data_IF_652022941590
#
_entry.id   IF_652022941590
#
_cell.length_a   1.000
_cell.length_b   1.000
_cell.length_c   1.000
_cell.angle_alpha   90.00
_cell.angle_beta   90.00
_cell.angle_gamma   90.00
#
_symmetry.space_group_name_H-M   'P 1'
#
loop_
_entity.id
_entity.type
_entity.pdbx_description
1 polymer ?
#
# COMPACT_ATOMS: atom_id res chain seq x y z
N UNK A 1 -1.89 24.62 -7.77
CA UNK A 1 -2.97 23.82 -6.73
C UNK A 1 -4.19 24.40 -6.41
N UNK A 2 -4.91 25.16 -6.62
CA UNK A 2 -5.81 26.36 -6.46
C UNK A 2 -6.94 25.34 -5.94
N UNK A 3 -7.76 24.52 -6.57
CA UNK A 3 -8.64 23.89 -5.45
C UNK A 3 -8.21 23.33 -4.12
N UNK A 4 -7.23 22.57 -4.12
CA UNK A 4 -6.83 22.18 -3.07
C UNK A 4 -6.70 23.15 -1.86
N UNK A 5 -5.80 24.25 -2.05
CA UNK A 5 -5.66 25.19 -0.78
C UNK A 5 -6.46 25.89 -0.91
N UNK A 6 -7.77 26.15 -1.39
CA UNK A 6 -9.37 26.88 -1.31
C UNK A 6 -9.88 26.35 -0.33
N UNK A 7 -9.98 24.69 -0.62
CA UNK A 7 -10.67 23.57 0.62
C UNK A 7 -10.06 23.82 1.47
N UNK A 8 -8.42 23.35 1.25
CA UNK A 8 -7.43 23.17 2.90
C UNK A 8 -8.33 24.49 3.58
N UNK A 9 -8.29 25.60 3.16
CA UNK A 9 -8.68 26.61 4.08
C UNK A 9 -10.18 27.14 4.61
N UNK A 10 -10.67 26.17 3.74
CA UNK A 10 -11.87 25.99 4.00
C UNK A 10 -12.44 25.24 5.34
N UNK A 11 -11.64 24.32 5.49
CA UNK A 11 -11.93 23.14 6.71
C UNK A 11 -10.65 23.09 7.73
N UNK A 12 -9.59 23.58 7.22
CA UNK A 12 -8.56 24.07 8.51
C UNK A 12 -8.93 25.44 9.50
N UNK A 13 -9.00 24.87 10.52
CA UNK A 13 -8.81 26.23 11.67
C UNK A 13 -7.51 26.59 12.40
N UNK A 14 -7.00 26.88 11.26
CA UNK A 14 -5.05 26.91 11.35
C UNK A 14 -5.26 28.27 10.96
N UNK A 15 -3.87 29.22 11.17
CA UNK A 15 -3.60 30.64 10.94
C UNK A 15 -2.67 30.14 9.44
N UNK A 16 -2.70 31.60 8.95
CA UNK A 16 -2.84 31.18 6.86
C UNK A 16 -1.21 31.66 6.73
N UNK A 17 -0.88 32.83 7.91
CA UNK A 17 0.82 33.09 8.45
C UNK A 17 1.74 32.01 8.38
N UNK A 18 0.83 30.91 8.77
CA UNK A 18 2.10 29.82 9.48
C UNK A 18 2.29 28.62 8.50
N UNK A 19 1.51 28.67 7.03
CA UNK A 19 1.29 28.16 6.16
C UNK A 19 1.61 28.49 4.57
N UNK A 20 2.59 27.80 4.36
CA UNK A 20 2.20 28.15 2.87
C UNK A 20 2.64 27.08 2.15
N UNK A 21 1.82 27.20 1.14
CA UNK A 21 2.11 25.98 -0.17
C UNK A 21 2.44 26.61 -1.70
N UNK A 22 3.08 25.55 -1.67
CA UNK A 22 4.01 25.38 -3.02
C UNK A 22 3.41 24.86 -4.35
N UNK A 23 3.67 25.61 -5.62
CA UNK A 23 3.17 24.84 -6.65
C UNK A 23 3.47 23.19 -6.86
N UNK A 24 2.14 22.45 -7.45
CA UNK A 24 2.70 21.08 -7.76
C UNK A 24 3.98 20.84 -8.84
N UNK A 25 4.67 20.27 -7.65
CA UNK A 25 6.05 19.76 -7.79
C UNK A 25 6.48 18.78 -8.94
N UNK A 26 5.48 18.24 -9.82
CA UNK A 26 5.15 17.41 -10.81
C UNK A 26 5.33 18.51 -12.23
N UNK A 27 5.05 19.85 -11.79
CA UNK A 27 5.41 21.13 -13.04
C UNK A 27 7.59 21.13 -13.11
N UNK A 28 7.96 20.74 -12.45
CA UNK A 28 9.10 20.37 -12.62
C UNK A 28 9.56 19.14 -13.11
N UNK A 29 10.27 18.61 -14.50
CA UNK A 29 10.48 17.92 -14.96
C UNK A 29 11.62 16.84 -14.02
N UNK A 30 12.48 18.11 -13.28
CA UNK A 30 13.10 17.55 -12.68
C UNK A 30 13.28 16.74 -11.12
N UNK A 31 11.71 16.66 -10.71
CA UNK A 31 11.30 15.89 -9.66
C UNK A 31 11.19 14.44 -10.46
N UNK A 32 10.51 14.14 -11.47
CA UNK A 32 10.53 12.63 -11.83
C UNK A 32 12.03 11.88 -11.78
N UNK A 33 13.10 12.71 -12.24
CA UNK A 33 14.65 12.45 -12.78
C UNK A 33 15.16 12.23 -11.32
N UNK A 34 14.62 12.91 -10.03
CA UNK A 34 15.14 13.03 -9.34
C UNK A 34 16.54 13.50 -8.96
N UNK A 35 16.62 14.72 -9.54
CA UNK A 35 17.23 15.52 -10.16
C UNK A 35 17.86 16.07 -8.80
N UNK A 36 19.45 15.89 -8.65
CA UNK A 36 19.79 16.05 -7.25
C UNK A 36 20.33 18.22 -6.69
N UNK A 37 20.32 18.89 -7.60
CA UNK A 37 20.68 19.84 -8.06
C UNK A 37 19.30 20.93 -7.52
N UNK A 38 17.86 20.08 -8.21
CA UNK A 38 16.38 20.95 -7.53
C UNK A 38 16.16 19.98 -6.02
N UNK A 39 16.88 18.63 -5.88
CA UNK A 39 16.34 18.24 -4.52
C UNK A 39 17.01 19.26 -3.53
N UNK A 40 18.36 19.61 -3.71
CA UNK A 40 19.13 20.71 -3.07
C UNK A 40 18.32 22.06 -2.78
N UNK A 41 18.48 22.65 -4.03
CA UNK A 41 17.07 24.03 -3.95
C UNK A 41 15.75 23.46 -2.87
N UNK A 42 14.96 22.72 -3.30
CA UNK A 42 14.09 21.93 -2.56
C UNK A 42 14.21 22.61 -0.70
N UNK A 43 15.23 21.66 -0.65
CA UNK A 43 16.20 21.21 0.72
C UNK A 43 16.27 22.83 1.70
N UNK A 44 16.30 23.84 0.54
CA UNK A 44 16.79 25.36 0.96
C UNK A 44 15.52 25.85 1.84
N UNK A 45 14.14 25.63 1.72
CA UNK A 45 13.01 25.92 1.88
C UNK A 45 12.68 25.45 3.35
N UNK A 46 13.03 24.57 4.45
CA UNK A 46 13.27 24.50 5.59
C UNK A 46 14.25 23.57 6.07
N UNK A 47 14.29 23.30 7.44
CA UNK A 47 15.23 22.80 8.21
C UNK A 47 15.22 21.30 8.54
N UNK A 48 13.96 21.02 8.40
CA UNK A 48 13.25 19.97 8.72
C UNK A 48 12.69 19.13 7.55
N UNK A 49 12.58 17.65 7.07
CA UNK A 49 11.78 17.28 5.64
C UNK A 49 10.87 16.16 7.07
N UNK A 50 9.45 16.49 6.52
CA UNK A 50 8.62 15.49 7.07
C UNK A 50 7.91 14.64 5.77
N UNK A 51 8.15 13.46 5.35
CA UNK A 51 7.74 12.71 3.98
C UNK A 51 5.80 12.13 4.81
N UNK A 52 4.79 12.66 4.54
CA UNK A 52 3.66 11.93 4.92
C UNK A 52 2.83 11.53 3.90
N UNK A 53 3.61 11.05 2.98
CA UNK A 53 3.18 11.13 1.97
C UNK A 53 3.26 9.26 1.13
N UNK A 54 3.17 8.41 2.13
CA UNK A 54 3.24 6.95 1.76
C UNK A 54 2.94 6.53 0.09
N UNK A 55 1.80 6.65 -0.50
CA UNK A 55 1.31 6.49 -1.55
C UNK A 55 1.88 7.08 -2.39
N UNK A 56 2.94 8.10 -2.65
CA UNK A 56 4.23 7.95 -3.74
C UNK A 56 5.66 8.13 -3.12
N UNK A 57 5.54 7.28 -2.47
CA UNK A 57 7.00 6.76 -1.63
C UNK A 57 7.61 5.34 -2.22
N UNK A 58 6.76 5.07 -3.28
CA UNK A 58 7.11 3.80 -4.09
C UNK A 58 8.33 4.36 -4.81
N UNK A 59 8.13 5.69 -5.46
CA UNK A 59 8.96 6.54 -6.17
C UNK A 59 10.19 7.10 -5.88
N UNK A 60 11.26 7.25 -6.70
CA UNK A 60 12.26 7.57 -6.76
C UNK A 60 12.06 9.04 -7.22
N UNK A 61 11.56 10.15 -6.48
CA UNK A 61 11.17 11.26 -6.99
C UNK A 61 12.62 12.18 -5.83
N UNK A 62 12.72 13.44 -6.62
CA UNK A 62 13.39 14.54 -5.75
C UNK A 62 12.58 14.93 -4.81
N UNK A 63 11.66 15.29 -4.45
CA UNK A 63 10.80 15.81 -3.19
C UNK A 63 10.87 14.53 -2.22
N UNK A 64 10.69 13.34 -2.53
CA UNK A 64 10.80 11.69 -1.61
C UNK A 64 11.80 11.34 -1.34
N UNK A 65 12.99 11.08 -1.86
CA UNK A 65 14.12 10.19 -1.98
C UNK A 65 15.22 11.41 -2.40
N UNK A 66 15.43 12.86 -2.91
CA UNK A 66 16.18 13.52 -2.90
C UNK A 66 16.40 14.45 -1.88
N UNK A 67 15.59 15.38 -0.75
CA UNK A 67 15.60 15.92 0.02
C UNK A 67 16.32 15.15 1.07
N UNK A 68 15.84 14.19 1.43
CA UNK A 68 16.40 13.41 2.93
C UNK A 68 17.49 13.11 3.05
N UNK A 69 18.02 13.14 1.71
CA UNK A 69 19.73 13.29 1.27
C UNK A 69 20.24 14.59 2.52
N UNK A 70 19.72 15.66 2.31
CA UNK A 70 20.09 17.35 2.65
C UNK A 70 19.53 17.84 4.21
N UNK A 71 18.52 17.20 4.84
CA UNK A 71 17.80 17.43 5.63
C UNK A 71 17.38 15.76 7.32
N UNK A 72 17.60 16.37 8.03
CA UNK A 72 17.03 15.54 8.63
C UNK A 72 15.37 15.43 8.43
N UNK A 73 15.23 14.12 8.68
CA UNK A 73 13.90 13.76 7.65
C UNK A 73 13.13 12.97 8.46
N UNK A 74 11.73 12.61 9.03
CA UNK A 74 10.99 11.98 9.36
C UNK A 74 9.67 11.87 9.02
N UNK A 75 8.95 10.51 9.16
CA UNK A 75 7.81 10.01 8.58
C UNK A 75 6.58 11.34 8.93
N UNK A 76 5.97 11.56 9.03
CA UNK A 76 4.63 11.97 8.86
C UNK A 76 3.19 11.28 9.86
N UNK A 77 2.78 11.72 10.41
CA UNK A 77 1.98 11.00 10.97
C UNK A 77 0.67 10.01 10.17
N UNK A 78 0.22 10.09 9.27
CA UNK A 78 -0.54 9.33 8.42
C UNK A 78 0.35 8.69 7.87
N UNK A 79 1.61 8.96 7.25
CA UNK A 79 2.93 8.03 6.64
C UNK A 79 3.53 6.70 8.18
N UNK A 80 3.63 7.09 9.18
CA UNK A 80 3.53 6.40 10.19
C UNK A 80 2.68 5.32 10.67
N UNK A 81 1.23 5.44 10.60
CA UNK A 81 0.16 5.13 10.60
C UNK A 81 -0.06 3.97 9.57
N UNK A 82 0.15 4.46 8.19
CA UNK A 82 0.01 3.91 7.08
C UNK A 82 1.12 2.51 7.01
N UNK A 83 2.26 2.85 7.54
CA UNK A 83 3.45 2.24 7.70
C UNK A 83 3.57 1.06 8.81
N UNK A 84 2.83 1.33 9.55
CA UNK A 84 2.52 0.63 11.08
C UNK A 84 1.71 -0.55 11.02
N UNK A 85 0.39 0.05 10.48
CA UNK A 85 -0.73 -0.85 9.69
C UNK A 85 -0.35 -1.93 8.98
N UNK A 86 0.53 -1.48 7.64
CA UNK A 86 0.62 -2.60 6.47
C UNK A 86 1.63 -3.64 7.33
N UNK A 87 2.31 -3.13 8.63
CA UNK A 87 3.73 -4.26 8.39
C UNK A 87 3.13 -5.08 9.38
N UNK A 88 2.03 -5.18 9.77
CA UNK A 88 1.52 -6.20 10.68
C UNK A 88 1.15 -7.14 9.59
N UNK A 89 0.74 -7.08 8.27
CA UNK A 89 0.77 -8.41 7.56
C UNK A 89 2.08 -9.37 7.46
N UNK A 90 3.26 -8.57 7.84
CA UNK A 90 4.18 -9.45 7.47
C UNK A 90 5.04 -10.17 9.16
N UNK A 91 4.31 -10.37 9.87
CA UNK A 91 4.18 -11.14 11.65
C UNK A 91 3.00 -11.22 11.84
N UNK A 92 1.64 -11.61 11.05
CA UNK A 92 0.19 -11.60 11.54
C UNK A 92 0.18 -12.74 12.70
N UNK A 93 -1.20 -12.46 13.57
CA UNK A 93 -1.54 -13.86 13.72
C UNK A 93 -1.89 -15.06 13.09
N UNK A 94 -1.92 -16.15 13.60
CA UNK A 94 -2.34 -17.13 12.90
C UNK A 94 -3.61 -17.82 13.05
N UNK A 95 -4.32 -18.52 12.58
CA UNK A 95 -4.36 -18.56 11.00
C UNK A 95 -4.73 -17.29 10.58
N UNK A 96 -3.59 -16.90 9.43
CA UNK A 96 -3.50 -15.84 8.12
C UNK A 96 -4.54 -16.04 6.89
N UNK A 97 -5.44 -15.53 6.67
CA UNK A 97 -5.70 -16.28 5.19
C UNK A 97 -5.66 -14.51 4.33
N UNK A 98 -5.08 -14.71 3.23
CA UNK A 98 -4.63 -13.55 2.48
C UNK A 98 -5.29 -13.43 1.27
N UNK A 99 -6.09 -12.57 0.53
CA UNK A 99 -7.23 -12.48 -0.39
C UNK A 99 -6.84 -11.35 -1.45
N UNK A 100 -6.65 -12.12 -2.36
CA UNK A 100 -6.11 -11.39 -3.30
C UNK A 100 -7.02 -11.21 -4.70
N UNK A 101 -7.50 -10.16 -5.56
CA UNK A 101 -8.38 -9.61 -6.41
C UNK A 101 -7.48 -8.65 -7.09
N UNK A 102 -8.30 -8.95 -8.58
CA UNK A 102 -7.70 -7.77 -9.94
C UNK A 102 -7.72 -8.34 -10.89
N UNK A 103 -7.08 -7.72 -11.92
CA UNK A 103 -7.08 -7.64 -13.42
C UNK A 103 -5.73 -7.94 -13.94
N UNK A 104 -4.63 -7.30 -13.41
CA UNK A 104 -3.07 -7.74 -14.35
C UNK A 104 -2.87 -8.14 -13.00
N UNK A 105 -2.24 -9.68 -13.38
CA UNK A 105 -1.78 -11.02 -12.32
C UNK A 105 -0.84 -10.29 -11.93
N UNK A 106 0.09 -10.19 -12.79
CA UNK A 106 1.69 -9.58 -13.09
C UNK A 106 2.27 -8.53 -11.76
N UNK A 107 1.56 -7.33 -11.21
CA UNK A 107 1.38 -7.03 -10.35
C UNK A 107 1.05 -7.47 -9.16
N UNK A 108 0.74 -8.22 -9.10
CA UNK A 108 0.11 -9.27 -8.07
C UNK A 108 1.11 -10.15 -7.23
N UNK A 109 2.24 -10.82 -8.40
CA UNK A 109 3.44 -11.55 -8.38
C UNK A 109 4.30 -11.97 -7.10
N UNK A 110 4.59 -10.14 -6.82
CA UNK A 110 5.38 -10.29 -6.08
C UNK A 110 5.31 -10.41 -4.37
N UNK A 111 3.45 -10.05 -4.37
CA UNK A 111 2.91 -9.88 -3.52
C UNK A 111 2.56 -11.50 -2.99
N UNK A 112 2.33 -12.55 -4.14
CA UNK A 112 2.09 -13.85 -3.52
C UNK A 112 3.05 -14.57 -3.56
N UNK A 113 4.86 -14.32 -3.99
CA UNK A 113 5.46 -15.23 -3.86
C UNK A 113 5.61 -14.43 -2.32
N UNK A 114 5.85 -13.42 -1.62
CA UNK A 114 6.15 -12.99 -0.70
C UNK A 114 4.86 -13.83 0.42
N UNK A 115 4.25 -13.58 0.12
CA UNK A 115 2.90 -14.52 1.26
C UNK A 115 2.78 -15.90 1.46
N UNK A 116 3.46 -16.54 0.21
CA UNK A 116 2.99 -17.96 0.01
C UNK A 116 3.92 -18.45 1.49
N UNK A 117 4.95 -18.15 1.72
CA UNK A 117 5.81 -18.25 2.69
C UNK A 117 5.05 -17.79 4.05
N UNK A 118 4.29 -16.74 4.24
CA UNK A 118 3.65 -15.83 5.66
C UNK A 118 2.14 -16.62 6.16
N UNK A 119 1.16 -16.86 5.11
CA UNK A 119 -0.12 -17.17 4.84
C UNK A 119 -0.46 -18.27 4.86
N UNK A 120 -1.27 -18.84 5.95
CA UNK A 120 -1.40 -20.42 6.04
C UNK A 120 -2.17 -20.16 4.46
N UNK A 121 -3.37 -19.47 4.58
CA UNK A 121 -3.77 -19.60 3.17
C UNK A 121 -4.48 -18.24 2.27
N UNK A 122 -4.31 -18.78 0.99
CA UNK A 122 -4.09 -17.46 -0.48
C UNK A 122 -5.41 -17.72 -1.18
N UNK A 123 -6.65 -17.18 -0.99
CA UNK A 123 -7.59 -16.89 -2.05
C UNK A 123 -7.30 -15.93 -3.56
N UNK A 124 -7.24 -16.39 -4.17
CA UNK A 124 -7.29 -15.58 -5.61
C UNK A 124 -8.23 -15.90 -6.01
N UNK A 125 -8.64 -14.56 -6.28
CA UNK A 125 -10.01 -14.56 -7.20
C UNK A 125 -10.30 -13.04 -8.52
N UNK A 126 -11.63 -12.91 -9.21
CA UNK A 126 -11.55 -12.32 -10.45
C UNK A 126 -10.93 -12.85 -10.99
N UNK A 127 -10.44 -11.62 -12.59
CA UNK A 127 -9.95 -12.35 -13.68
C UNK A 127 -8.18 -12.33 -13.27
N UNK A 128 -7.88 -12.43 -12.60
CA UNK A 128 -6.23 -12.85 -11.80
C UNK A 128 -6.54 -14.72 -12.13
N UNK A 129 -7.62 -15.21 -11.98
CA UNK A 129 -7.83 -16.68 -11.62
C UNK A 129 -7.33 -17.36 -12.91
N UNK A 130 -8.13 -17.05 -14.39
CA UNK A 130 -7.98 -17.33 -15.44
C UNK A 130 -5.79 -17.43 -15.81
N UNK A 131 -5.42 -16.27 -15.07
CA UNK A 131 -3.54 -16.38 -15.45
C UNK A 131 -2.89 -17.48 -14.48
N UNK A 132 -3.63 -17.05 -13.27
CA UNK A 132 -3.24 -18.13 -12.11
C UNK A 132 -3.13 -19.41 -12.44
N UNK A 133 -4.19 -20.42 -12.98
CA UNK A 133 -4.12 -21.56 -12.99
C UNK A 133 -3.47 -22.15 -14.44
N UNK A 134 -2.57 -21.63 -14.86
CA UNK A 134 -1.62 -21.72 -15.98
C UNK A 134 -0.56 -21.76 -15.60
N UNK A 135 -0.09 -21.40 -14.56
CA UNK A 135 1.53 -21.36 -14.09
C UNK A 135 1.68 -22.27 -12.77
N UNK A 136 2.54 -22.60 -12.42
CA UNK A 136 2.47 -23.64 -11.18
C UNK A 136 2.57 -22.97 -9.95
N UNK A 137 2.01 -21.77 -9.31
CA UNK A 137 1.18 -21.57 -8.62
C UNK A 137 0.18 -22.32 -8.05
N UNK A 138 -0.69 -22.51 -9.14
CA UNK A 138 -2.06 -23.24 -9.26
C UNK A 138 -1.91 -24.87 -8.70
N UNK A 139 -0.62 -25.06 -8.16
CA UNK A 139 -0.65 -26.33 -7.66
C UNK A 139 -0.48 -26.56 -6.36
N UNK A 140 -0.20 -25.20 -5.31
CA UNK A 140 0.27 -25.06 -3.73
C UNK A 140 -0.89 -25.13 -3.20
N UNK A 141 -1.00 -25.81 -2.39
CA UNK A 141 -2.06 -26.31 -1.50
C UNK A 141 -2.62 -25.21 -0.56
N UNK A 142 -1.79 -24.46 -0.50
CA UNK A 142 -2.48 -22.83 0.40
C UNK A 142 -3.32 -22.27 -0.34
N UNK A 143 -2.97 -22.13 -2.10
CA UNK A 143 -4.27 -21.57 -2.44
C UNK A 143 -5.62 -22.40 -3.24
N UNK A 144 -6.48 -21.14 -2.55
CA UNK A 144 -7.75 -21.59 -2.76
C UNK A 144 -8.50 -20.47 -4.01
N UNK A 145 -8.94 -21.28 -4.99
CA UNK A 145 -9.65 -20.83 -6.14
C UNK A 145 -10.90 -20.59 -5.94
N UNK A 146 -12.03 -19.98 -7.17
CA UNK A 146 -12.74 -19.77 -7.13
C UNK A 146 -13.39 -21.47 -7.54
N UNK A 147 -15.06 -21.52 -7.31
CA UNK A 147 -15.41 -23.07 -7.89
C UNK A 147 -15.96 -22.58 -9.30
N UNK A 148 -16.24 -22.87 -10.28
CA UNK A 148 -16.73 -23.32 -11.29
C UNK A 148 -16.28 -22.53 -12.55
N UNK A 149 -16.98 -21.44 -13.59
CA UNK A 149 -16.27 -20.79 -14.16
C UNK A 149 -15.27 -20.15 -14.31
N UNK A 150 -14.00 -20.12 -14.32
CA UNK A 150 -12.86 -18.89 -14.44
C UNK A 150 -13.10 -17.58 -15.06
N UNK A 151 -13.81 -17.76 -16.10
CA UNK A 151 -14.24 -16.48 -16.47
C UNK A 151 -15.48 -15.87 -16.33
N UNK A 152 -16.14 -15.98 -14.96
CA UNK A 152 -17.27 -15.70 -14.56
C UNK A 152 -16.56 -14.42 -14.29
N UNK A 153 -17.50 -13.21 -14.08
CA UNK A 153 -17.54 -11.73 -13.86
C UNK A 153 -17.66 -11.55 -12.24
N UNK A 154 -18.31 -13.19 -11.38
CA UNK A 154 -18.68 -12.68 -9.90
C UNK A 154 -18.22 -13.98 -9.54
N UNK A 155 -18.21 -14.20 -7.99
CA UNK A 155 -18.31 -15.39 -7.36
C UNK A 155 -19.48 -15.95 -7.05
N UNK A 156 -20.15 -17.08 -7.11
CA UNK A 156 -20.70 -17.62 -7.16
C UNK A 156 -20.99 -17.95 -5.72
N UNK A 157 -22.72 -18.38 -5.76
CA UNK A 157 -22.53 -18.58 -4.19
C UNK A 157 -21.85 -19.90 -3.23
N UNK A 158 -21.23 -20.79 -4.46
CA UNK A 158 -20.08 -22.09 -3.51
C UNK A 158 -19.45 -21.14 -3.48
N UNK A 159 -18.54 -20.54 -4.15
CA UNK A 159 -17.25 -19.47 -3.75
C UNK A 159 -17.33 -18.83 -2.64
N UNK A 160 -18.62 -18.08 -2.58
CA UNK A 160 -19.03 -17.71 -1.08
C UNK A 160 -19.24 -18.50 0.30
N UNK A 161 -19.57 -19.85 0.00
CA UNK A 161 -19.74 -20.34 0.97
C UNK A 161 -18.05 -21.22 1.65
N UNK A 162 -17.52 -21.48 0.19
CA UNK A 162 -15.79 -21.36 0.82
C UNK A 162 -15.31 -21.00 1.45
N UNK A 163 -15.11 -19.22 0.96
CA UNK A 163 -14.81 -18.23 1.52
C UNK A 163 -15.21 -18.00 2.99
N UNK A 164 -16.55 -18.32 2.97
CA UNK A 164 -17.33 -18.19 4.67
C UNK A 164 -16.28 -18.73 5.36
N UNK A 165 -16.21 -20.08 5.31
CA UNK A 165 -15.84 -21.13 6.21
C UNK A 165 -14.10 -20.49 6.23
N UNK A 166 -13.44 -20.28 5.11
CA UNK A 166 -12.26 -19.99 5.46
C UNK A 166 -11.85 -18.68 6.31
N UNK A 167 -12.70 -17.84 6.30
CA UNK A 167 -12.67 -16.34 7.15
C UNK A 167 -13.29 -16.68 8.18
N UNK A 168 -14.10 -17.71 8.59
CA UNK A 168 -14.45 -17.82 10.01
C UNK A 168 -13.70 -18.22 11.12
N UNK A 169 -12.47 -19.28 10.51
CA UNK A 169 -11.44 -19.35 11.49
C UNK A 169 -10.33 -18.23 12.22
N UNK A 170 -10.58 -17.18 10.70
CA UNK A 170 -9.46 -16.14 10.86
C UNK A 170 -10.35 -15.01 11.69
N UNK A 171 -11.52 -14.80 11.16
CA UNK A 171 -12.51 -14.12 12.40
C UNK A 171 -12.70 -14.32 13.62
N UNK A 172 -12.69 -15.63 13.96
CA UNK A 172 -12.65 -15.86 15.40
C UNK A 172 -11.30 -15.51 15.76
N UNK A 173 -10.16 -15.68 15.42
CA UNK A 173 -9.37 -14.78 15.96
C UNK A 173 -9.19 -13.30 16.00
N UNK A 174 -9.38 -12.58 14.57
CA UNK A 174 -9.64 -11.43 14.96
C UNK A 174 -10.74 -11.23 15.99
N UNK A 175 -11.98 -11.15 16.07
CA UNK A 175 -12.64 -11.19 16.97
C UNK A 175 -12.25 -11.39 18.90
N UNK A 176 -11.53 -12.54 19.30
CA UNK A 176 -10.56 -12.46 20.40
C UNK A 176 -9.40 -11.83 20.41
N UNK A 177 -9.00 -11.16 19.62
CA UNK A 177 -8.07 -9.94 19.63
C UNK A 177 -8.58 -8.58 19.83
N UNK A 178 -10.23 -8.56 19.68
CA UNK A 178 -10.91 -7.27 19.53
C UNK A 178 -11.29 -6.35 17.93
N UNK A 179 -10.96 -6.91 17.25
CA UNK A 179 -11.31 -6.46 15.92
C UNK A 179 -12.66 -7.19 15.35
N UNK A 180 -14.15 -6.42 15.23
CA UNK A 180 -15.37 -6.41 14.65
C UNK A 180 -15.56 -5.81 13.72
N UNK A 181 -14.75 -4.86 13.30
CA UNK A 181 -14.64 -4.00 11.96
C UNK A 181 -13.62 -4.64 11.06
N UNK A 182 -13.36 -3.61 9.94
CA UNK A 182 -11.64 -3.74 9.31
C UNK A 182 -11.04 -2.67 10.33
N UNK A 183 -10.02 -3.49 10.60
CA UNK A 183 -9.20 -2.69 11.47
C UNK A 183 -7.98 -1.73 10.87
N UNK A 184 -8.04 -1.40 9.55
CA UNK A 184 -6.89 -0.40 8.69
C UNK A 184 -7.45 -0.83 7.38
N UNK A 185 -7.68 0.30 6.76
CA UNK A 185 -8.35 0.54 5.00
C UNK A 185 -6.85 1.50 4.51
N UNK A 186 -6.11 1.02 3.69
CA UNK A 186 -5.09 1.54 3.44
C UNK A 186 -5.98 2.31 2.20
N UNK A 187 -5.03 3.99 1.86
CA UNK A 187 -5.26 4.50 1.04
C UNK A 187 -4.25 4.84 -0.22
N UNK A 188 -3.04 4.06 -0.18
CA UNK A 188 -1.78 4.40 -0.90
C UNK A 188 -1.87 3.47 -2.20
N UNK A 189 -3.10 3.04 -2.54
CA UNK A 189 -2.99 2.28 -4.42
C UNK A 189 -1.56 1.12 -4.24
N UNK A 190 -1.04 1.90 -5.68
CA UNK A 190 0.05 1.20 -6.11
C UNK A 190 1.03 0.78 -4.83
N UNK A 191 1.76 1.51 -3.97
CA UNK A 191 2.54 1.47 -3.09
C UNK A 191 2.61 0.51 -1.89
N UNK A 192 1.20 0.04 -1.80
CA UNK A 192 0.89 -1.05 -0.69
C UNK A 192 1.69 -2.51 -1.31
N UNK A 193 1.13 -2.68 -2.79
CA UNK A 193 1.52 -3.50 -3.59
C UNK A 193 3.01 -3.57 -3.77
N UNK A 194 3.63 -2.60 -3.96
CA UNK A 194 5.38 -2.51 -3.57
C UNK A 194 5.90 -2.97 -2.27
N UNK A 195 5.20 -2.34 -1.37
CA UNK A 195 5.75 -2.04 -0.13
C UNK A 195 5.40 -3.71 0.71
N UNK A 196 3.90 -4.36 0.49
CA UNK A 196 3.95 -6.04 0.45
C UNK A 196 4.84 -6.97 0.06
N UNK A 197 4.85 -6.42 -1.36
CA UNK A 197 5.97 -7.55 -2.04
C UNK A 197 7.56 -7.30 -1.73
N UNK A 198 7.86 -6.01 -1.14
CA UNK A 198 9.42 -5.92 -0.84
C UNK A 198 9.70 -5.90 0.41
N UNK A 199 8.70 -5.60 1.50
CA UNK A 199 8.74 -5.16 3.00
C UNK A 199 9.38 -3.51 2.77
N UNK A 200 9.15 -2.65 2.19
CA UNK A 200 10.30 -1.48 2.29
C UNK A 200 9.81 -0.44 0.84
N UNK A 201 10.00 0.49 1.31
CA UNK A 201 9.91 1.60 -0.10
C UNK A 201 11.22 1.96 -0.42
N UNK A 202 11.78 3.03 -1.52
CA UNK A 202 12.38 4.06 -1.24
C UNK A 202 12.35 5.12 -0.68
N UNK A 203 11.11 5.71 -0.43
CA UNK A 203 10.65 6.32 0.35
C UNK A 203 10.83 6.40 1.79
N UNK A 204 10.82 5.35 2.26
CA UNK A 204 10.85 4.46 3.64
C UNK A 204 12.19 4.51 3.82
N UNK A 205 13.27 4.19 2.65
CA UNK A 205 14.82 3.62 3.29
C UNK A 205 15.34 5.20 3.14
N UNK A 206 14.71 6.08 2.71
CA UNK A 206 15.61 7.29 2.95
C UNK A 206 15.30 8.47 4.19
N UNK A 207 14.62 7.93 4.83
CA UNK A 207 13.97 8.46 5.66
C UNK A 207 15.00 7.86 7.64
N UNK A 208 15.74 6.80 6.98
CA UNK A 208 16.48 6.36 7.75
C UNK A 208 15.77 5.10 8.67
#
# INVERSE_FOLDING_TARGET
>A
MEPVIRRFWEISKLEKDKIEFFENVRKFPEEEKNDPVFAKKLSKMGDIYVNDAFSVSHREHASIIGIPKYLPSYMGLLFENEFKNLSVAFRPKHPFLLILGGVKFETKLGVLDKFLNIADKIFIGGALVVKALKIPVARNPKIIFPVGDPTALDANAETLEILKKEVKDTVAVAKKVGLNKFSFVSTAGGAILEFLSNGTLPGIKALG
#
